data_IF_906230621111
#
_entry.id   IF_906230621111
#
_cell.length_a   1.000
_cell.length_b   1.000
_cell.length_c   1.000
_cell.angle_alpha   90.00
_cell.angle_beta   90.00
_cell.angle_gamma   90.00
#
_symmetry.space_group_name_H-M   'P 1'
#
loop_
_entity.id
_entity.type
_entity.pdbx_description
1 polymer ?
#
# COMPACT_ATOMS: atom_id res chain seq x y z
N UNK A 1 11.22 -20.41 12.72
CA UNK A 1 9.91 -21.68 13.10
C UNK A 1 8.75 -21.24 12.07
N UNK A 2 8.30 -21.93 11.52
CA UNK A 2 7.22 -21.18 10.65
C UNK A 2 6.56 -22.47 10.70
N UNK A 3 5.03 -21.89 12.02
CA UNK A 3 4.14 -23.06 11.68
C UNK A 3 2.70 -22.26 11.69
N UNK A 4 2.52 -21.14 11.81
CA UNK A 4 1.19 -20.81 11.66
C UNK A 4 0.22 -20.44 10.05
N UNK A 5 0.66 -22.06 9.18
CA UNK A 5 -0.27 -21.57 7.98
C UNK A 5 -1.17 -22.85 7.62
N UNK A 6 -1.60 -23.89 8.77
CA UNK A 6 -2.67 -24.65 8.46
C UNK A 6 -3.97 -24.92 8.98
N UNK A 7 -4.32 -24.04 9.76
CA UNK A 7 -5.59 -23.98 9.91
C UNK A 7 -6.68 -22.92 9.65
N UNK A 8 -6.82 -23.03 8.38
CA UNK A 8 -7.85 -21.92 8.69
C UNK A 8 -8.69 -22.44 7.31
N UNK A 9 -9.41 -23.09 6.70
CA UNK A 9 -10.57 -23.26 6.08
C UNK A 9 -11.43 -22.53 4.93
N UNK A 10 -10.94 -22.29 3.43
CA UNK A 10 -11.70 -20.72 3.49
C UNK A 10 -12.97 -21.16 2.51
N UNK A 11 -14.18 -20.75 2.32
CA UNK A 11 -15.25 -21.03 1.19
C UNK A 11 -14.96 -20.77 0.05
N UNK A 12 -15.77 -21.67 -0.81
CA UNK A 12 -15.82 -21.82 -2.32
C UNK A 12 -16.63 -20.97 -3.06
N UNK A 13 -15.08 -19.46 -3.77
CA UNK A 13 -15.78 -18.93 -5.22
C UNK A 13 -14.95 -17.79 -5.41
N UNK A 14 -13.95 -17.68 -6.40
CA UNK A 14 -13.12 -17.25 -6.95
C UNK A 14 -11.97 -17.12 -5.93
N UNK A 15 -11.15 -17.88 -5.97
CA UNK A 15 -9.78 -18.51 -5.93
C UNK A 15 -9.23 -17.56 -4.86
N UNK A 16 -9.88 -17.71 -3.46
CA UNK A 16 -9.79 -16.18 -2.40
C UNK A 16 -8.75 -15.58 -2.04
N UNK A 17 -9.00 -14.15 -2.43
CA UNK A 17 -7.99 -13.31 -2.04
C UNK A 17 -7.90 -13.68 -0.33
N UNK A 18 -6.69 -14.05 0.01
CA UNK A 18 -6.42 -14.34 1.52
C UNK A 18 -5.45 -12.75 2.30
N UNK A 19 -6.50 -12.59 3.39
CA UNK A 19 -5.59 -11.41 4.18
C UNK A 19 -4.99 -11.79 5.32
N UNK A 20 -3.75 -11.63 5.74
CA UNK A 20 -3.05 -12.32 7.05
C UNK A 20 -2.20 -10.96 7.90
N UNK A 21 -3.23 -10.72 9.05
CA UNK A 21 -2.65 -9.63 10.37
C UNK A 21 -1.51 -10.46 10.86
N UNK A 22 0.13 -9.51 10.50
CA UNK A 22 1.02 -9.95 11.08
C UNK A 22 1.40 -9.47 12.66
N UNK A 23 0.07 -8.81 12.94
CA UNK A 23 0.64 -8.10 13.85
C UNK A 23 1.67 -6.95 13.85
N UNK A 24 2.58 -6.62 15.35
CA UNK A 24 4.04 -5.64 14.84
C UNK A 24 4.76 -6.26 14.59
N UNK A 25 5.65 -5.88 13.55
CA UNK A 25 6.48 -6.62 13.10
C UNK A 25 8.12 -5.52 12.29
N UNK A 26 9.32 -5.83 12.74
CA UNK A 26 9.86 -5.24 11.70
C UNK A 26 10.10 -4.89 10.21
N UNK A 27 10.21 -3.94 9.82
CA UNK A 27 10.23 -3.68 8.39
C UNK A 27 10.77 -4.49 7.50
N UNK A 28 11.93 -4.78 7.60
CA UNK A 28 12.78 -5.32 6.73
C UNK A 28 12.47 -7.39 6.80
N UNK A 29 11.94 -7.44 7.89
CA UNK A 29 11.43 -9.05 7.85
C UNK A 29 10.58 -9.14 6.74
N UNK A 30 8.94 -8.18 6.93
CA UNK A 30 7.87 -7.71 6.55
C UNK A 30 8.39 -7.46 4.53
N UNK A 31 8.83 -6.99 4.36
CA UNK A 31 9.95 -6.53 3.12
C UNK A 31 10.47 -8.07 2.45
N UNK A 32 11.27 -8.58 3.14
CA UNK A 32 11.52 -9.67 2.78
C UNK A 32 10.48 -10.94 2.33
N UNK A 33 9.22 -10.46 3.09
CA UNK A 33 8.18 -12.09 2.79
C UNK A 33 7.33 -11.00 1.36
N UNK A 34 7.53 -9.70 1.84
CA UNK A 34 6.76 -9.28 0.62
C UNK A 34 7.44 -9.71 -0.72
N UNK A 35 8.66 -9.43 -0.60
CA UNK A 35 9.68 -9.80 -1.94
C UNK A 35 9.30 -11.34 -2.41
N UNK A 36 9.88 -12.15 -1.44
CA UNK A 36 9.65 -13.56 -1.87
C UNK A 36 7.97 -14.07 -2.20
N UNK A 37 7.22 -13.34 -1.84
CA UNK A 37 5.84 -13.70 -2.40
C UNK A 37 5.64 -13.38 -3.34
N UNK A 38 5.98 -12.23 -3.83
CA UNK A 38 6.17 -11.04 -4.99
C UNK A 38 6.94 -11.60 -6.31
N UNK A 39 7.99 -12.57 -5.94
CA UNK A 39 8.86 -13.10 -7.17
C UNK A 39 8.23 -14.62 -7.30
N UNK A 40 8.11 -15.45 -6.33
CA UNK A 40 6.89 -16.55 -6.71
C UNK A 40 5.79 -15.87 -7.46
N UNK A 41 5.13 -15.45 -6.93
CA UNK A 41 3.86 -15.15 -7.91
C UNK A 41 3.77 -14.94 -9.26
N UNK A 42 4.73 -13.87 -9.48
CA UNK A 42 5.24 -13.81 -10.82
C UNK A 42 5.93 -15.06 -11.63
N UNK A 43 6.65 -15.67 -10.58
CA UNK A 43 7.21 -16.57 -11.34
C UNK A 43 6.13 -17.60 -12.19
N UNK A 44 5.49 -18.39 -11.02
CA UNK A 44 4.65 -19.19 -11.19
C UNK A 44 3.93 -18.70 -12.38
N UNK A 45 3.28 -17.05 -12.38
CA UNK A 45 2.12 -16.81 -13.12
C UNK A 45 3.06 -16.44 -14.72
N UNK A 46 3.82 -16.29 -14.75
CA UNK A 46 4.43 -16.97 -16.10
C UNK A 46 4.66 -17.79 -16.57
N UNK A 47 5.31 -19.02 -16.23
CA UNK A 47 5.18 -20.87 -16.43
C UNK A 47 3.76 -20.73 -16.34
N UNK A 48 3.08 -19.95 -15.96
CA UNK A 48 1.25 -21.04 -16.28
C UNK A 48 0.85 -20.10 -17.93
N UNK A 49 1.52 -19.14 -18.01
CA UNK A 49 1.45 -18.54 -19.31
C UNK A 49 2.13 -19.00 -20.22
N UNK A 50 3.28 -19.34 -19.87
CA UNK A 50 4.09 -20.02 -21.12
C UNK A 50 3.49 -21.56 -21.65
N UNK A 51 2.35 -22.37 -20.80
CA UNK A 51 1.78 -23.37 -20.70
C UNK A 51 2.04 -24.23 -20.11
N UNK A 52 2.95 -24.02 -19.04
CA UNK A 52 2.94 -25.14 -17.84
C UNK A 52 2.09 -25.28 -16.58
N UNK A 53 1.07 -25.81 -17.09
CA UNK A 53 -0.50 -25.59 -16.16
C UNK A 53 0.31 -26.39 -15.22
N UNK A 54 1.33 -27.11 -14.55
CA UNK A 54 1.26 -27.46 -13.26
C UNK A 54 1.92 -26.39 -12.44
N UNK A 55 2.38 -25.54 -12.55
CA UNK A 55 2.45 -24.12 -11.99
C UNK A 55 1.14 -23.43 -11.16
N UNK A 56 0.62 -24.28 -10.37
CA UNK A 56 -0.48 -23.62 -9.58
C UNK A 56 0.22 -22.20 -8.78
N UNK A 57 -1.15 -21.14 -9.44
CA UNK A 57 -1.14 -19.79 -9.69
C UNK A 57 -1.12 -19.76 -7.87
N UNK A 58 0.01 -18.54 -7.71
CA UNK A 58 -0.59 -18.26 -5.89
C UNK A 58 -1.78 -17.29 -5.86
N UNK A 59 -2.58 -17.66 -4.59
CA UNK A 59 -3.85 -16.97 -4.56
C UNK A 59 -3.34 -15.41 -4.38
N UNK A 60 -4.75 -14.75 -4.47
CA UNK A 60 -3.84 -12.87 -3.89
C UNK A 60 -3.84 -12.91 -2.57
N UNK A 61 -2.88 -12.08 -2.02
CA UNK A 61 -2.84 -12.37 -0.77
C UNK A 61 -2.91 -10.70 -0.14
N UNK A 62 -2.99 -9.96 1.07
CA UNK A 62 -3.12 -9.00 1.61
C UNK A 62 -2.72 -9.11 2.95
N UNK A 63 -1.22 -8.83 3.32
CA UNK A 63 -0.44 -8.49 4.40
C UNK A 63 -0.94 -7.06 5.56
N UNK A 64 -1.57 -7.29 6.41
CA UNK A 64 -1.83 -6.65 7.13
C UNK A 64 -0.85 -6.51 8.16
N UNK A 65 -0.37 -5.35 8.82
CA UNK A 65 1.38 -4.63 9.11
C UNK A 65 1.27 -3.84 10.44
N UNK A 66 1.71 -3.85 11.63
CA UNK A 66 1.94 -1.98 12.21
C UNK A 66 3.60 -2.43 11.96
N UNK A 67 4.46 -1.34 12.13
CA UNK A 67 5.84 -1.65 11.66
C UNK A 67 6.18 -1.37 12.92
N UNK A 68 6.67 -2.35 14.02
CA UNK A 68 7.50 -2.32 15.57
C UNK A 68 8.08 -1.05 15.53
N UNK A 69 9.08 -0.56 14.77
CA UNK A 69 10.05 0.30 14.52
C UNK A 69 9.83 2.04 13.77
N UNK A 70 9.86 2.72 13.80
CA UNK A 70 10.12 4.03 13.23
C UNK A 70 10.85 3.84 11.84
N UNK A 71 10.69 3.68 10.66
CA UNK A 71 11.13 4.03 9.67
C UNK A 71 10.74 4.64 8.45
N UNK A 72 11.63 5.38 7.86
CA UNK A 72 11.51 5.97 6.73
C UNK A 72 12.08 5.05 5.64
N UNK A 73 11.02 5.05 4.41
CA UNK A 73 11.22 4.81 3.61
C UNK A 73 11.17 5.51 2.01
N UNK A 74 12.27 5.74 0.83
CA UNK A 74 12.14 6.40 0.21
C UNK A 74 11.74 5.45 -1.15
N UNK A 75 10.70 5.93 -1.96
CA UNK A 75 10.32 5.12 -3.25
C UNK A 75 11.25 6.23 -4.50
N UNK A 76 10.84 5.71 -5.81
CA UNK A 76 11.47 5.89 -7.05
C UNK A 76 11.66 7.46 -7.49
N UNK A 77 10.59 8.61 -6.66
CA UNK A 77 10.71 9.55 -6.95
C UNK A 77 11.68 9.94 -5.42
N UNK A 78 13.06 10.60 -5.73
CA UNK A 78 13.88 10.61 -4.51
C UNK A 78 13.59 11.62 -4.06
N UNK A 79 13.22 12.11 -3.13
CA UNK A 79 12.61 13.45 -1.77
C UNK A 79 13.15 13.22 -0.60
N UNK A 80 14.54 12.57 -0.49
CA UNK A 80 15.31 12.37 0.56
C UNK A 80 15.60 13.93 1.27
N UNK A 81 14.94 14.86 0.18
CA UNK A 81 15.00 16.22 1.12
C UNK A 81 13.99 16.30 2.55
N UNK A 82 13.52 15.41 2.38
CA UNK A 82 12.17 16.16 3.38
C UNK A 82 12.17 15.27 4.59
N UNK A 83 13.51 14.59 4.71
CA UNK A 83 13.83 13.35 6.05
C UNK A 83 14.69 14.36 6.63
N UNK A 84 14.04 15.07 7.58
CA UNK A 84 14.85 15.95 8.86
C UNK A 84 16.00 16.07 9.24
N UNK A 85 16.97 16.26 9.01
CA UNK A 85 18.40 16.17 9.81
C UNK A 85 18.32 15.54 11.24
N UNK A 86 18.75 14.65 12.32
CA UNK A 86 18.46 14.26 13.33
C UNK A 86 17.89 13.47 13.36
N UNK A 87 17.03 12.97 12.29
CA UNK A 87 15.73 11.61 12.82
C UNK A 87 16.75 10.34 13.20
N UNK A 88 16.31 9.54 13.89
CA UNK A 88 17.06 8.63 14.85
C UNK A 88 16.53 7.71 13.40
N UNK A 89 15.07 7.46 13.06
CA UNK A 89 14.46 6.49 12.52
C UNK A 89 15.52 5.90 10.74
N UNK A 90 15.62 5.08 11.08
CA UNK A 90 16.15 4.18 9.93
C UNK A 90 15.80 4.83 8.87
N UNK A 91 16.41 4.63 7.57
CA UNK A 91 15.91 5.06 6.12
C UNK A 91 16.48 3.95 4.94
N UNK A 92 15.46 3.26 4.78
CA UNK A 92 15.11 2.45 3.74
C UNK A 92 15.03 2.85 2.44
N UNK A 93 15.64 2.20 0.66
CA UNK A 93 15.37 3.00 -0.19
C UNK A 93 15.05 1.67 -0.85
N UNK A 94 13.66 1.81 -1.72
CA UNK A 94 12.49 1.12 -2.08
C UNK A 94 12.50 1.34 -3.52
N UNK A 95 12.10 -0.03 -4.20
CA UNK A 95 11.35 0.41 -6.12
C UNK A 95 9.63 0.61 -5.61
N UNK A 96 9.33 0.81 -4.89
CA UNK A 96 7.63 1.47 -4.73
C UNK A 96 7.67 2.96 -5.37
N UNK A 97 6.14 3.38 -6.10
CA UNK A 97 6.40 4.89 -6.35
C UNK A 97 6.07 5.82 -5.46
N UNK A 98 6.35 6.91 -6.13
CA UNK A 98 6.04 8.05 -4.61
C UNK A 98 7.19 8.41 -4.37
N UNK A 99 7.35 9.55 -3.34
CA UNK A 99 8.80 9.65 -2.50
C UNK A 99 8.98 9.56 -1.22
N UNK A 100 9.28 10.07 -0.33
CA UNK A 100 9.21 9.86 1.41
C UNK A 100 8.14 9.59 1.83
N UNK A 101 8.29 7.97 2.51
CA UNK A 101 7.16 8.04 3.49
C UNK A 101 7.53 7.16 5.04
N UNK A 102 7.06 7.64 5.78
CA UNK A 102 7.43 7.01 7.30
C UNK A 102 6.26 6.09 7.45
N UNK A 103 6.79 5.18 8.50
CA UNK A 103 6.32 3.83 8.82
C UNK A 103 6.36 3.66 10.42
N UNK A 104 5.96 3.40 11.48
CA UNK A 104 6.13 2.87 12.83
C UNK A 104 4.38 2.46 13.18
N UNK A 105 5.30 2.60 14.52
CA UNK A 105 3.88 2.25 15.86
C UNK A 105 2.82 2.86 15.56
N UNK A 106 1.29 2.39 15.54
CA UNK A 106 0.13 3.43 15.64
C UNK A 106 -0.49 3.57 14.11
N UNK A 107 0.17 3.06 13.14
CA UNK A 107 0.07 2.80 11.50
C UNK A 107 -0.06 2.09 10.85
N UNK A 108 -1.43 1.44 10.55
CA UNK A 108 -1.72 0.49 9.69
C UNK A 108 -1.55 0.15 8.51
N UNK A 109 -0.32 -0.82 7.99
CA UNK A 109 0.13 -0.74 6.79
C UNK A 109 -0.43 -2.04 6.08
N UNK A 110 -0.99 -1.93 4.73
CA UNK A 110 -1.80 -2.73 3.92
C UNK A 110 -0.93 -3.24 2.77
N UNK A 111 -0.20 -4.45 2.83
CA UNK A 111 0.75 -4.65 1.24
C UNK A 111 0.03 -5.74 0.52
N UNK A 112 -0.96 -5.37 0.05
CA UNK A 112 -1.68 -6.37 -1.68
C UNK A 112 -0.91 -6.66 -2.52
N UNK A 113 -0.37 -7.99 -2.68
CA UNK A 113 0.08 -8.68 -3.26
C UNK A 113 -0.69 -9.55 -4.15
N UNK A 114 -1.61 -8.91 -5.22
CA UNK A 114 -2.19 -9.17 -6.08
C UNK A 114 -1.85 -9.31 -7.68
N UNK A 115 -2.75 -9.90 -8.56
CA UNK A 115 -2.73 -9.69 -10.13
C UNK A 115 -4.08 -8.31 -10.57
N UNK A 116 -3.13 -7.32 -10.15
CA UNK A 116 -3.89 -6.08 -10.30
C UNK A 116 -4.64 -6.21 -12.15
N UNK A 117 -3.85 -6.51 -12.92
CA UNK A 117 -4.43 -6.42 -14.06
C UNK A 117 -5.98 -7.46 -14.14
N UNK A 118 -5.74 -8.17 -13.43
CA UNK A 118 -6.98 -9.30 -13.57
C UNK A 118 -8.37 -8.92 -13.12
N UNK A 119 -7.85 -8.19 -11.76
CA UNK A 119 -9.02 -7.33 -10.90
C UNK A 119 -9.34 -6.19 -11.48
N UNK A 120 -8.60 -5.80 -12.52
CA UNK A 120 -9.09 -4.00 -13.27
C UNK A 120 -10.00 -4.50 -14.42
N UNK A 121 -9.44 -5.91 -14.99
CA UNK A 121 -10.52 -6.40 -16.28
C UNK A 121 -11.53 -6.74 -15.68
N UNK A 122 -12.13 -6.97 -14.48
CA UNK A 122 -13.31 -7.63 -13.63
C UNK A 122 -14.33 -6.15 -13.09
N UNK A 123 -12.99 -5.14 -12.71
CA UNK A 123 -14.18 -3.96 -12.70
C UNK A 123 -15.05 -3.39 -13.88
N UNK A 124 -16.32 -3.08 -13.19
CA UNK A 124 -17.29 -2.75 -14.22
C UNK A 124 -18.09 -1.10 -13.60
N UNK A 125 -16.76 -0.64 -13.17
CA UNK A 125 -16.97 0.63 -12.72
C UNK A 125 -17.38 1.30 -13.96
N UNK A 126 -18.38 2.73 -14.34
CA UNK A 126 -18.46 3.21 -15.49
C UNK A 126 -17.57 3.92 -16.02
N UNK A 127 -16.69 4.76 -15.13
CA UNK A 127 -15.69 5.90 -14.63
C UNK A 127 -14.12 5.03 -14.88
N UNK A 128 -13.77 3.96 -15.29
CA UNK A 128 -13.08 3.20 -15.18
C UNK A 128 -11.69 3.95 -15.45
N UNK A 129 -10.53 3.63 -14.71
CA UNK A 129 -9.62 4.81 -14.46
C UNK A 129 -8.53 4.51 -15.70
N UNK A 130 -7.78 4.91 -16.51
CA UNK A 130 -7.01 5.24 -17.43
C UNK A 130 -6.09 3.77 -17.49
N UNK A 131 -5.44 3.62 -16.49
CA UNK A 131 -4.37 2.52 -16.11
C UNK A 131 -5.00 1.39 -15.18
N UNK A 132 -4.70 0.06 -15.05
CA UNK A 132 -5.06 -0.63 -13.37
C UNK A 132 -4.11 0.01 -12.31
N UNK A 133 -2.76 0.50 -12.57
CA UNK A 133 -2.44 1.01 -11.04
C UNK A 133 -2.80 2.31 -10.74
N UNK A 134 -3.51 2.84 -11.44
CA UNK A 134 -3.95 4.17 -11.11
C UNK A 134 -5.61 3.73 -10.58
N UNK A 135 -6.35 2.55 -11.06
CA UNK A 135 -7.31 2.25 -10.69
C UNK A 135 -6.73 1.40 -9.12
N UNK A 136 -6.29 0.63 -9.17
CA UNK A 136 -6.01 -0.06 -7.64
C UNK A 136 -5.42 0.61 -6.68
N UNK A 137 -5.19 1.56 -6.95
CA UNK A 137 -4.75 3.20 -6.21
C UNK A 137 -5.22 3.85 -5.46
N UNK A 138 -6.52 3.87 -6.72
CA UNK A 138 -7.85 4.91 -6.18
C UNK A 138 -8.59 3.54 -5.38
N UNK A 139 -8.68 2.45 -5.48
CA UNK A 139 -9.30 1.23 -4.64
C UNK A 139 -8.62 1.23 -3.09
N UNK A 140 -7.52 1.61 -3.18
CA UNK A 140 -6.51 1.80 -1.46
C UNK A 140 -7.23 2.93 -1.11
N UNK A 141 -7.03 4.31 -1.57
CA UNK A 141 -7.37 5.02 -0.94
C UNK A 141 -9.02 5.14 -0.70
N UNK A 142 -10.22 4.83 -1.51
CA UNK A 142 -11.68 4.47 -1.17
C UNK A 142 -11.88 3.35 0.20
N UNK A 143 -10.61 2.56 0.20
CA UNK A 143 -10.80 1.65 1.19
C UNK A 143 -10.23 2.29 2.54
N UNK A 144 -9.38 3.06 2.72
CA UNK A 144 -9.03 3.99 4.09
C UNK A 144 -10.25 5.42 3.91
N UNK A 145 -10.53 5.29 3.04
CA UNK A 145 -11.56 6.12 3.38
C UNK A 145 -13.01 5.72 3.37
N UNK A 146 -13.54 4.81 3.59
CA UNK A 146 -14.38 3.59 3.89
C UNK A 146 -14.12 3.58 5.67
N UNK A 147 -12.88 3.26 5.75
CA UNK A 147 -12.62 3.02 7.24
C UNK A 147 -12.79 4.12 7.94
N UNK A 148 -12.12 5.68 7.56
CA UNK A 148 -12.54 6.64 8.03
C UNK A 148 -13.61 6.98 8.09
N UNK A 149 -14.53 6.53 7.26
CA UNK A 149 -15.79 6.83 7.30
C UNK A 149 -16.84 6.64 8.43
N UNK A 150 -16.29 5.22 8.82
CA UNK A 150 -16.67 4.27 9.64
C UNK A 150 -16.67 4.71 11.35
N UNK A 151 -15.46 5.45 11.49
CA UNK A 151 -15.00 6.29 12.90
C UNK A 151 -15.70 7.94 12.50
N UNK A 152 -16.89 8.15 11.60
CA UNK A 152 -17.31 9.48 11.37
C UNK A 152 -16.27 10.73 10.83
N UNK A 153 -15.09 10.20 10.28
CA UNK A 153 -14.26 11.17 9.83
C UNK A 153 -13.96 11.37 8.32
N UNK A 154 -14.15 12.63 8.20
CA UNK A 154 -14.39 13.49 6.82
C UNK A 154 -13.45 12.98 6.52
N UNK A 155 -12.62 12.24 5.01
CA UNK A 155 -12.01 11.95 4.12
C UNK A 155 -12.05 12.19 2.75
N UNK A 156 -10.75 12.56 1.94
CA UNK A 156 -10.83 12.95 0.77
C UNK A 156 -9.88 12.64 0.00
N UNK A 157 -9.10 12.66 -1.31
CA UNK A 157 -8.85 12.65 -2.78
C UNK A 157 -8.20 13.64 -3.05
N UNK A 158 -7.85 14.58 -2.59
CA UNK A 158 -7.51 15.90 -3.07
C UNK A 158 -6.08 15.94 -3.83
N UNK A 159 -5.45 15.18 -2.63
CA UNK A 159 -3.92 14.96 -3.46
C UNK A 159 -3.41 13.68 -3.33
N UNK A 160 -2.30 13.52 -3.52
CA UNK A 160 -2.06 11.77 -3.51
C UNK A 160 -1.95 11.51 -2.10
N UNK A 161 -2.82 10.78 -1.88
CA UNK A 161 -2.86 10.01 -0.66
C UNK A 161 -4.03 10.15 -0.08
N UNK A 162 -4.78 9.91 1.02
CA UNK A 162 -6.05 10.05 1.61
C UNK A 162 -5.73 11.18 2.96
N UNK A 163 -6.75 12.09 2.92
CA UNK A 163 -6.54 13.52 3.74
C UNK A 163 -7.95 13.85 4.35
N UNK A 164 -7.98 13.94 6.12
CA UNK A 164 -8.77 14.53 6.17
C UNK A 164 -9.57 15.55 6.31
N UNK A 165 -10.79 16.27 6.17
CA UNK A 165 -11.14 18.03 6.07
C UNK A 165 -10.89 18.29 7.73
N UNK A 166 -10.74 19.60 7.70
CA UNK A 166 -10.87 20.15 9.12
C UNK A 166 -12.06 19.59 10.11
N UNK A 167 -11.45 19.06 11.18
CA UNK A 167 -12.28 18.97 12.39
C UNK A 167 -12.33 19.61 13.74
N UNK A 168 -13.15 20.58 14.19
CA UNK A 168 -12.98 21.26 15.26
C UNK A 168 -11.66 22.27 14.26
N UNK A 169 -10.78 21.96 15.53
CA UNK A 169 -9.26 23.60 15.57
C UNK A 169 -8.28 22.68 15.06
N UNK A 170 -8.60 21.66 13.89
CA UNK A 170 -7.47 20.58 13.91
C UNK A 170 -7.28 20.60 12.56
N UNK A 171 -6.65 21.39 11.87
CA UNK A 171 -6.34 21.55 10.93
C UNK A 171 -5.95 20.41 9.59
N UNK A 172 -6.35 20.50 8.14
CA UNK A 172 -6.41 18.89 7.29
C UNK A 172 -5.06 18.62 7.04
N UNK A 173 -4.99 16.96 7.40
CA UNK A 173 -3.70 16.41 7.37
C UNK A 173 -4.04 15.14 6.54
N UNK A 174 -2.73 14.69 5.94
CA UNK A 174 -2.66 13.03 5.31
C UNK A 174 -2.40 12.30 6.38
N UNK A 175 -3.97 11.56 6.23
CA UNK A 175 -4.19 10.29 7.08
C UNK A 175 -3.68 9.11 6.25
N UNK A 176 -3.61 9.00 5.30
CA UNK A 176 -3.31 7.85 4.79
C UNK A 176 -2.27 8.06 2.96
N UNK A 177 -1.41 7.14 2.60
CA UNK A 177 -1.01 7.16 1.47
C UNK A 177 -0.64 5.93 0.85
N UNK A 178 -0.45 6.17 -1.07
CA UNK A 178 -0.39 4.62 -1.30
C UNK A 178 0.73 4.86 -1.52
N UNK A 179 1.72 3.71 -2.27
CA UNK A 179 3.38 3.52 -2.79
C UNK A 179 3.15 2.08 -3.15
N UNK A 180 3.02 2.04 -4.78
CA UNK A 180 2.82 0.30 -5.03
C UNK A 180 4.18 0.15 -5.99
N UNK A 181 4.45 -1.20 -6.05
CA UNK A 181 5.36 -1.45 -7.64
C UNK A 181 4.29 -2.12 -7.63
N UNK A 182 4.31 -2.29 -9.44
CA UNK A 182 4.43 -3.57 -10.39
C UNK A 182 5.56 -4.02 -10.75
N UNK A 183 5.00 -5.26 -10.93
CA UNK A 183 6.27 -6.35 -11.89
C UNK A 183 5.13 -7.91 -12.34
N UNK A 184 4.76 -7.71 -14.06
CA UNK A 184 4.15 -8.35 -14.56
C UNK A 184 2.66 -8.52 -14.28
N UNK A 185 2.05 -7.12 -14.23
CA UNK A 185 0.66 -6.92 -13.48
C UNK A 185 0.92 -7.31 -11.83
N UNK A 186 1.51 -7.91 -10.99
CA UNK A 186 1.94 -8.29 -9.64
C UNK A 186 2.27 -6.67 -8.83
N UNK A 187 1.26 -6.61 -7.64
CA UNK A 187 1.84 -5.51 -7.05
C UNK A 187 2.62 -6.48 -5.91
N UNK A 188 2.90 -5.07 -5.11
CA UNK A 188 3.78 -5.29 -3.91
C UNK A 188 4.26 -4.05 -3.30
N UNK A 189 4.37 -3.46 -2.38
CA UNK A 189 4.12 -2.39 -1.06
C UNK A 189 2.45 -2.70 -1.30
N UNK A 190 2.14 -0.97 -1.13
CA UNK A 190 0.49 -0.83 -0.72
C UNK A 190 0.31 0.52 -0.20
N UNK A 191 -0.59 0.62 0.67
CA UNK A 191 -1.07 1.31 1.41
C UNK A 191 -1.01 1.79 3.22
N UNK A 192 -0.78 2.93 3.91
CA UNK A 192 -0.48 3.10 5.37
C UNK A 192 -1.76 3.90 5.50
N UNK A 193 -2.02 3.81 6.33
CA UNK A 193 -3.41 4.22 7.54
C UNK A 193 -3.17 4.93 8.88
N UNK A 194 -2.95 6.35 9.48
CA UNK A 194 -1.77 7.07 10.26
C UNK A 194 -3.94 6.76 10.96
N UNK A 195 -3.46 5.63 12.09
CA UNK A 195 -4.60 5.72 13.36
C UNK A 195 -4.05 6.17 14.52
N UNK A 196 -3.45 5.95 15.63
CA UNK A 196 -2.51 6.62 16.62
C UNK A 196 -1.44 6.91 16.42
N UNK A 197 -0.61 7.09 15.18
CA UNK A 197 0.83 7.24 15.22
C UNK A 197 0.82 8.93 15.67
N UNK A 198 2.21 8.79 16.84
CA UNK A 198 3.08 9.99 17.62
C UNK A 198 3.85 10.52 15.98
N UNK A 199 3.84 9.77 14.73
CA UNK A 199 4.83 10.66 13.76
C UNK A 199 3.67 11.92 13.29
N UNK A 200 2.93 12.73 14.07
CA UNK A 200 2.12 13.67 13.31
C UNK A 200 2.83 14.96 13.01
N UNK A 201 4.40 14.68 12.97
CA UNK A 201 5.05 16.07 12.58
C UNK A 201 4.07 16.04 11.17
N UNK A 202 4.33 17.12 11.04
CA UNK A 202 4.05 18.23 9.69
C UNK A 202 4.97 18.12 8.48
N UNK A 203 6.13 16.77 8.59
CA UNK A 203 7.24 16.19 8.22
C UNK A 203 6.71 15.55 6.89
N UNK A 204 5.67 14.42 6.59
CA UNK A 204 4.93 14.26 5.70
C UNK A 204 4.04 14.76 4.74
N UNK A 205 3.22 16.03 5.50
CA UNK A 205 2.62 17.16 4.95
C UNK A 205 3.05 17.80 3.52
N UNK A 206 4.22 17.73 3.13
CA UNK A 206 5.03 18.73 1.87
C UNK A 206 6.08 17.60 1.22
N UNK A 207 5.47 17.03 0.36
CA UNK A 207 5.97 16.63 -1.10
C UNK A 207 4.92 17.45 -1.76
N UNK A 208 5.04 18.68 -1.72
CA UNK A 208 4.42 19.91 -2.41
C UNK A 208 5.06 20.52 -3.66
N UNK A 209 5.80 19.11 -4.28
CA UNK A 209 6.58 19.26 -5.55
C UNK A 209 5.61 18.44 -6.74
N UNK A 210 4.50 18.15 -6.46
CA UNK A 210 3.59 17.73 -7.41
C UNK A 210 2.47 18.99 -8.14
N UNK A 211 3.16 19.68 -8.08
CA UNK A 211 2.27 21.20 -9.04
C UNK A 211 2.25 21.28 -10.16
N UNK A 212 2.96 20.69 -11.62
CA UNK A 212 3.53 20.89 -12.43
C UNK A 212 3.27 19.58 -13.24
N UNK A 213 1.72 19.59 -13.66
CA UNK A 213 0.90 18.95 -14.56
C UNK A 213 -0.47 18.92 -14.40
N UNK A 214 -1.68 19.98 -13.82
CA UNK A 214 -3.03 19.85 -13.85
C UNK A 214 -2.23 21.27 -15.31
N UNK A 215 -2.85 20.46 -16.32
CA UNK A 215 -3.53 21.25 -17.87
C UNK A 215 -4.18 22.24 -17.73
N UNK A 216 -4.19 23.39 -17.95
CA UNK A 216 -4.87 24.87 -18.18
C UNK A 216 -6.30 23.45 -19.18
N UNK A 217 -7.64 23.80 -18.82
CA UNK A 217 -8.14 24.03 -19.92
C UNK A 217 -9.05 25.55 -19.42
#
# INVERSE_FOLDING_TARGET
>A
MFYFLNNVVPPPSYDGMRAYNLGSRCYHDVLRLQETIFRKKIDRQMRYIRGDKSARLIPNVVLLVEHSSPVYTIGRRDTSNGIKAGCAAEVVKTRRGGGVTFHGPGQVTMYPIVNVQVLWKQCTASDKPRSPIEWFSSVLEQAMINVAGEYNIPAHRGRVGVWSDSWGDVAPRKMGFVGLQLGNWVSMHGAGLNVSNNCFTSTISLCARCRTKQRRL
#
